data_IF_152923357597
#
_entry.id   IF_152923357597
#
_cell.length_a   1.000
_cell.length_b   1.000
_cell.length_c   1.000
_cell.angle_alpha   90.00
_cell.angle_beta   90.00
_cell.angle_gamma   90.00
#
_symmetry.space_group_name_H-M   'P 1'
#
loop_
_entity.id
_entity.type
_entity.pdbx_description
1 polymer ?
#
# COMPACT_ATOMS: atom_id res chain seq x y z
N UNK A 1 8.55 -61.52 -45.70
CA UNK A 1 8.87 -60.78 -44.53
C UNK A 1 9.27 -59.65 -44.11
N UNK A 2 9.33 -58.62 -45.51
CA UNK A 2 9.60 -57.02 -45.34
C UNK A 2 8.40 -55.88 -44.92
N UNK A 3 6.96 -56.27 -44.93
CA UNK A 3 5.88 -55.74 -45.00
C UNK A 3 5.83 -55.30 -43.06
N UNK A 4 6.39 -55.94 -42.34
CA UNK A 4 5.77 -55.84 -41.06
C UNK A 4 7.43 -55.04 -40.30
N UNK A 5 8.32 -55.18 -40.88
CA UNK A 5 9.50 -53.89 -40.65
C UNK A 5 9.15 -52.72 -41.30
N UNK A 6 8.64 -52.67 -42.25
CA UNK A 6 8.52 -50.81 -42.55
C UNK A 6 7.81 -50.47 -41.92
N UNK A 7 6.54 -50.79 -41.53
CA UNK A 7 5.23 -50.94 -40.16
C UNK A 7 5.64 -50.46 -38.48
N UNK A 8 6.74 -51.42 -38.60
CA UNK A 8 7.20 -50.79 -37.26
C UNK A 8 8.17 -49.70 -37.10
N UNK A 9 8.79 -49.54 -38.36
CA UNK A 9 9.81 -48.34 -38.21
C UNK A 9 8.88 -47.12 -38.16
N UNK A 10 7.74 -47.05 -39.02
CA UNK A 10 7.37 -45.86 -39.10
C UNK A 10 6.53 -45.02 -38.08
N UNK A 11 5.86 -46.32 -37.51
CA UNK A 11 4.98 -46.26 -35.86
C UNK A 11 5.87 -45.53 -35.43
N UNK A 12 7.36 -45.84 -34.98
CA UNK A 12 8.32 -45.41 -34.04
C UNK A 12 8.94 -44.04 -34.27
N UNK A 13 8.79 -43.75 -35.74
CA UNK A 13 9.25 -42.58 -36.03
C UNK A 13 7.98 -41.57 -35.47
N UNK A 14 6.53 -41.93 -36.19
CA UNK A 14 5.37 -41.30 -36.04
C UNK A 14 5.65 -40.75 -34.65
N UNK A 15 5.74 -41.76 -33.45
CA UNK A 15 5.61 -41.59 -31.89
C UNK A 15 6.65 -40.46 -31.15
N UNK A 16 8.16 -40.90 -32.18
CA UNK A 16 9.08 -39.40 -31.19
C UNK A 16 8.76 -38.33 -31.73
N UNK A 17 8.53 -38.33 -32.95
CA UNK A 17 8.02 -36.53 -33.98
C UNK A 17 6.71 -36.16 -32.95
N UNK A 18 5.63 -36.89 -32.47
CA UNK A 18 4.28 -36.12 -32.30
C UNK A 18 4.92 -36.07 -30.77
N UNK A 19 5.52 -37.30 -29.77
CA UNK A 19 6.23 -37.14 -28.64
C UNK A 19 7.51 -35.30 -28.52
N UNK A 20 7.95 -35.33 -28.80
CA UNK A 20 8.86 -34.44 -29.14
C UNK A 20 8.06 -33.26 -29.35
N UNK A 21 7.04 -33.32 -30.35
CA UNK A 21 6.10 -32.08 -30.68
C UNK A 21 5.30 -31.37 -29.53
N UNK A 22 4.41 -32.62 -28.32
CA UNK A 22 3.92 -32.41 -27.66
C UNK A 22 4.82 -31.55 -25.99
N UNK A 23 5.66 -32.72 -25.98
CA UNK A 23 6.79 -31.88 -25.12
C UNK A 23 7.24 -30.64 -25.08
N UNK A 24 7.44 -30.13 -26.63
CA UNK A 24 8.14 -28.77 -26.93
C UNK A 24 6.91 -27.77 -26.74
N UNK A 25 5.59 -27.94 -26.97
CA UNK A 25 4.66 -27.56 -26.91
C UNK A 25 4.13 -26.99 -25.45
N UNK A 26 4.05 -28.35 -24.70
CA UNK A 26 3.84 -27.79 -23.24
C UNK A 26 5.07 -27.40 -22.25
N UNK A 27 6.06 -27.32 -22.93
CA UNK A 27 7.53 -26.32 -22.37
C UNK A 27 7.26 -25.34 -22.28
N UNK A 28 6.70 -24.75 -24.19
CA UNK A 28 6.55 -23.45 -24.59
C UNK A 28 4.96 -22.75 -23.48
N UNK A 29 4.18 -23.80 -23.71
CA UNK A 29 3.01 -22.95 -22.89
C UNK A 29 3.40 -22.48 -21.58
N UNK A 30 4.16 -23.93 -20.87
CA UNK A 30 4.66 -23.67 -19.32
C UNK A 30 5.34 -22.20 -19.07
N UNK A 31 6.27 -22.14 -20.25
CA UNK A 31 7.19 -20.28 -19.92
C UNK A 31 6.63 -19.63 -20.28
N UNK A 32 5.54 -19.19 -21.33
CA UNK A 32 5.15 -18.59 -21.45
C UNK A 32 3.54 -17.99 -20.37
N UNK A 33 2.81 -19.08 -20.02
CA UNK A 33 2.52 -18.73 -18.88
C UNK A 33 2.95 -18.14 -17.31
N UNK A 34 4.59 -18.70 -17.37
CA UNK A 34 4.87 -18.13 -15.97
C UNK A 34 5.36 -16.48 -16.60
N UNK A 35 5.65 -16.19 -17.70
CA UNK A 35 5.92 -14.85 -17.72
C UNK A 35 4.83 -13.93 -18.27
N UNK A 36 3.63 -14.46 -18.24
CA UNK A 36 2.55 -13.68 -18.45
C UNK A 36 1.44 -13.29 -16.69
N UNK A 37 1.97 -14.57 -16.37
CA UNK A 37 1.49 -14.32 -14.61
C UNK A 37 2.72 -13.42 -14.08
N UNK A 38 4.22 -13.44 -14.12
CA UNK A 38 4.81 -12.22 -13.30
C UNK A 38 4.64 -11.13 -13.78
N UNK A 39 3.99 -11.09 -15.61
CA UNK A 39 3.67 -9.69 -15.67
C UNK A 39 2.47 -9.00 -15.34
N UNK A 40 1.23 -10.08 -15.14
CA UNK A 40 -0.02 -9.49 -14.63
C UNK A 40 -0.07 -9.66 -12.99
N UNK A 41 1.01 -10.24 -12.01
CA UNK A 41 1.07 -9.83 -10.81
C UNK A 41 2.24 -8.58 -10.62
N UNK A 42 2.76 -8.10 -11.36
CA UNK A 42 3.97 -6.56 -11.57
C UNK A 42 3.05 -5.73 -11.90
N UNK A 43 2.03 -5.54 -12.58
CA UNK A 43 1.01 -5.01 -12.99
C UNK A 43 -0.29 -4.81 -11.63
N UNK A 44 -0.42 -5.38 -11.33
CA UNK A 44 -1.54 -5.90 -9.90
C UNK A 44 -0.66 -5.20 -8.79
N UNK A 45 0.43 -5.24 -8.64
CA UNK A 45 1.37 -4.77 -7.40
C UNK A 45 2.05 -3.27 -7.77
N UNK A 46 2.03 -2.41 -8.99
CA UNK A 46 1.97 -1.93 -9.05
C UNK A 46 0.59 -0.61 -9.34
N UNK A 47 -0.42 -1.15 -9.34
CA UNK A 47 -1.44 -1.02 -9.04
C UNK A 47 -1.58 -0.56 -7.74
N UNK A 48 -1.32 -1.44 -6.94
CA UNK A 48 -1.50 -1.67 -5.59
C UNK A 48 -0.69 -0.68 -4.75
N UNK A 49 0.42 -0.17 -5.37
CA UNK A 49 1.43 0.50 -4.89
C UNK A 49 1.11 2.08 -4.98
N UNK A 50 0.55 2.17 -6.66
CA UNK A 50 -0.30 3.86 -6.43
C UNK A 50 -1.54 3.70 -5.89
N UNK A 51 -2.15 2.79 -5.17
CA UNK A 51 -3.49 2.98 -4.65
C UNK A 51 -3.07 3.58 -2.97
N UNK A 52 -2.17 2.87 -2.71
CA UNK A 52 -1.66 2.93 -1.23
C UNK A 52 -1.38 4.21 -1.24
N UNK A 53 -0.11 4.70 -2.28
CA UNK A 53 0.60 5.88 -2.28
C UNK A 53 -0.67 7.32 -2.68
N UNK A 54 -1.68 7.04 -2.83
CA UNK A 54 -2.92 8.28 -3.36
C UNK A 54 -3.41 8.27 -1.86
N UNK A 55 -3.40 6.83 -1.28
CA UNK A 55 -4.18 7.05 -0.19
C UNK A 55 -3.25 7.25 1.16
N UNK A 56 -2.62 7.36 1.10
CA UNK A 56 -1.50 7.78 2.30
C UNK A 56 -1.14 9.91 1.97
N UNK A 57 -1.47 9.77 0.41
CA UNK A 57 -1.29 12.03 0.21
C UNK A 57 -2.85 11.85 0.48
N UNK A 58 -3.69 11.39 0.65
CA UNK A 58 -4.81 11.74 1.11
C UNK A 58 -5.04 12.12 2.42
N UNK A 59 -4.62 11.08 3.19
CA UNK A 59 -4.51 11.23 4.86
C UNK A 59 -3.65 11.95 5.36
N UNK A 60 -2.15 12.46 4.81
CA UNK A 60 -1.47 13.29 5.14
C UNK A 60 -1.94 14.84 4.26
N UNK A 61 -2.94 15.22 3.83
CA UNK A 61 -3.34 16.22 3.39
C UNK A 61 -4.89 16.74 4.34
N UNK A 62 -5.10 15.47 4.26
CA UNK A 62 -6.34 15.71 5.52
C UNK A 62 -6.03 15.89 6.57
N UNK A 63 -4.47 15.41 7.28
CA UNK A 63 -3.90 15.99 8.29
C UNK A 63 -3.51 17.16 8.86
N UNK A 64 -2.87 18.04 7.49
CA UNK A 64 -2.75 18.93 7.15
C UNK A 64 -3.73 20.17 7.63
N UNK A 65 -4.93 19.66 7.12
CA UNK A 65 -6.07 20.43 6.62
C UNK A 65 -6.64 20.55 8.50
N UNK A 66 -6.36 19.54 9.06
CA UNK A 66 -6.61 19.79 10.80
C UNK A 66 -5.96 20.25 11.48
N UNK A 67 -4.66 20.43 11.41
CA UNK A 67 -3.68 20.69 12.08
C UNK A 67 -3.77 22.71 11.69
N UNK A 68 -4.22 22.75 10.60
CA UNK A 68 -4.59 23.88 10.12
C UNK A 68 -5.50 24.36 10.99
N UNK A 69 -6.73 23.58 10.91
CA UNK A 69 -7.81 24.11 11.31
C UNK A 69 -7.58 24.41 13.10
N UNK A 70 -7.19 23.06 13.47
CA UNK A 70 -6.30 23.64 15.51
C UNK A 70 -5.46 24.53 14.85
N UNK A 71 -4.80 25.33 14.48
CA UNK A 71 -3.93 26.08 14.23
C UNK A 71 -4.54 27.40 14.58
N UNK A 72 -5.54 27.61 13.68
CA UNK A 72 -6.57 28.99 13.73
C UNK A 72 -7.47 28.94 14.33
N UNK A 73 -7.86 27.98 15.31
CA UNK A 73 -8.69 28.10 17.09
C UNK A 73 -8.25 28.98 17.60
N UNK A 74 -8.77 30.05 17.95
CA UNK A 74 -8.17 30.57 19.24
C UNK A 74 -7.84 30.17 20.26
N UNK A 75 -7.92 28.92 21.24
CA UNK A 75 -7.68 28.55 22.17
C UNK A 75 -6.17 28.01 21.89
N UNK A 76 -6.51 27.33 20.77
CA UNK A 76 -5.12 27.01 20.55
C UNK A 76 -3.89 27.51 20.27
N UNK A 77 -4.37 28.52 19.48
CA UNK A 77 -3.23 29.50 19.28
C UNK A 77 -2.77 30.30 20.05
N UNK A 78 -3.92 31.00 20.64
CA UNK A 78 -3.42 31.98 22.08
C UNK A 78 -2.69 30.89 23.34
N UNK A 79 -2.57 29.65 22.41
CA UNK A 79 -1.80 28.62 23.84
C UNK A 79 -0.20 28.85 23.46
N UNK A 80 -0.11 29.54 22.23
CA UNK A 80 1.40 29.84 22.09
C UNK A 80 2.12 30.63 22.56
N UNK A 81 1.28 32.18 23.11
CA UNK A 81 1.10 32.90 23.21
C UNK A 81 1.51 33.15 25.07
N UNK A 82 0.07 32.73 25.18
CA UNK A 82 0.04 32.92 26.75
C UNK A 82 -0.27 31.37 27.44
N UNK A 83 0.44 30.94 28.40
CA UNK A 83 0.06 29.42 29.37
C UNK A 83 -1.30 29.68 30.03
N UNK A 84 -1.74 30.45 29.94
CA UNK A 84 -3.55 30.78 30.52
C UNK A 84 -4.24 29.85 29.75
N UNK A 85 -3.93 30.07 28.31
CA UNK A 85 -4.62 29.01 27.15
C UNK A 85 -4.26 27.83 27.07
N UNK A 86 -3.86 27.72 27.41
CA UNK A 86 -3.30 26.36 27.18
C UNK A 86 -4.10 25.19 27.91
N UNK A 87 -4.55 24.92 29.01
CA UNK A 87 -5.81 24.31 29.46
C UNK A 87 -6.73 24.16 28.64
N UNK A 88 -7.51 24.90 28.31
CA UNK A 88 -8.37 25.32 27.26
C UNK A 88 -7.82 25.05 25.71
N UNK A 89 -6.67 25.16 25.28
CA UNK A 89 -6.67 24.21 24.57
C UNK A 89 -6.96 22.85 24.55
N UNK A 90 -5.78 22.20 25.70
CA UNK A 90 -5.95 20.87 25.56
C UNK A 90 -7.48 20.48 25.78
N UNK A 91 -8.16 21.13 26.74
CA UNK A 91 -9.84 20.73 27.25
C UNK A 91 -10.73 20.37 25.51
N UNK A 92 -10.46 21.80 24.76
CA UNK A 92 -10.58 21.50 23.42
C UNK A 92 -10.23 20.19 22.36
N UNK A 93 -8.92 20.24 22.52
CA UNK A 93 -8.45 19.28 21.78
C UNK A 93 -9.10 17.76 21.64
N UNK A 94 -8.36 17.90 23.61
CA UNK A 94 -9.14 16.42 24.18
C UNK A 94 -10.62 16.13 23.73
N UNK A 95 -11.68 17.10 23.62
CA UNK A 95 -13.15 17.00 22.73
C UNK A 95 -13.56 16.55 21.65
N UNK A 96 -12.08 16.62 20.78
CA UNK A 96 -12.11 17.22 19.42
C UNK A 96 -11.61 15.51 19.14
N UNK A 97 -10.13 15.09 19.75
CA UNK A 97 -9.20 14.08 19.41
C UNK A 97 -10.08 12.30 18.92
N UNK A 98 -11.40 12.82 19.54
CA UNK A 98 -12.08 10.98 19.57
C UNK A 98 -12.81 10.99 18.29
N UNK A 99 -12.85 12.40 17.56
CA UNK A 99 -13.10 11.65 16.44
C UNK A 99 -12.12 12.02 14.97
N UNK A 100 -11.30 11.86 15.72
CA UNK A 100 -10.04 11.48 14.71
C UNK A 100 -9.30 9.90 15.07
N UNK A 101 -10.17 9.06 15.08
CA UNK A 101 -9.27 7.79 15.40
C UNK A 101 -7.66 6.96 14.96
N UNK A 102 -7.75 7.81 13.95
CA UNK A 102 -6.19 7.94 13.35
C UNK A 102 -4.90 8.43 14.22
N UNK A 103 -5.01 9.48 15.37
CA UNK A 103 -4.32 9.99 16.02
C UNK A 103 -4.41 9.58 17.64
N UNK A 104 -3.13 8.90 17.71
CA UNK A 104 -2.85 8.97 18.99
C UNK A 104 -2.62 9.95 20.30
N UNK A 105 -2.57 11.24 19.52
CA UNK A 105 -2.43 12.80 20.17
C UNK A 105 -1.97 13.58 19.57
N UNK A 106 -2.16 14.84 19.78
CA UNK A 106 -1.55 16.39 19.55
C UNK A 106 -0.59 16.89 20.43
N UNK A 107 0.22 17.21 20.15
CA UNK A 107 1.43 18.10 20.48
C UNK A 107 1.92 19.21 20.37
N UNK A 108 2.25 20.56 20.89
CA UNK A 108 2.76 21.68 20.13
C UNK A 108 3.84 21.63 20.88
N UNK A 109 4.79 22.51 20.26
CA UNK A 109 5.97 22.74 20.58
C UNK A 109 6.09 24.18 19.83
N UNK A 110 7.26 24.63 20.98
CA UNK A 110 8.20 25.93 20.54
C UNK A 110 8.98 25.78 19.02
N UNK A 111 9.89 27.15 18.53
CA UNK A 111 10.32 26.72 17.14
C UNK A 111 11.82 26.22 17.91
N UNK A 112 12.10 26.13 19.15
CA UNK A 112 13.30 25.62 19.81
C UNK A 112 13.45 24.48 20.52
N UNK A 113 12.00 23.93 20.04
CA UNK A 113 11.54 22.64 20.68
C UNK A 113 11.25 21.97 21.72
N UNK A 114 10.76 23.24 22.68
CA UNK A 114 10.31 23.01 23.96
C UNK A 114 8.62 22.64 23.80
N UNK A 115 8.05 21.23 24.14
CA UNK A 115 6.45 21.13 24.42
C UNK A 115 5.74 22.55 25.67
N UNK A 116 5.13 22.84 24.57
CA UNK A 116 3.71 23.94 25.29
C UNK A 116 2.70 23.10 25.71
N UNK A 117 2.02 22.11 24.66
CA UNK A 117 1.14 21.24 25.61
C UNK A 117 1.19 19.50 24.84
N UNK A 118 0.31 18.71 25.13
CA UNK A 118 -0.12 17.30 24.86
C UNK A 118 -1.22 16.87 25.24
N UNK A 119 -2.12 16.88 24.38
CA UNK A 119 -3.39 15.86 24.36
C UNK A 119 -3.24 14.24 23.97
N UNK A 120 -3.24 13.24 24.72
CA UNK A 120 -3.80 11.71 23.93
C UNK A 120 -4.76 11.72 23.46
N UNK A 121 -4.72 11.16 22.49
CA UNK A 121 -5.42 10.46 21.61
C UNK A 121 -6.22 9.13 22.22
N UNK A 122 -7.58 8.78 22.00
CA UNK A 122 -8.14 7.56 22.36
C UNK A 122 -7.18 6.26 22.59
N UNK A 123 -7.82 5.31 23.49
CA UNK A 123 -6.58 4.48 23.53
C UNK A 123 -6.98 3.27 22.32
#
# INVERSE_FOLDING_TARGET
MRLKSITTQLVLVVTILVGLGVFGLVFHASQASRDIILDAEKQAMQSLARDSVNQQEMFLEFTSNVLRAFAKDRFVGQAFQYKVYQTQAEGYLAGLLPNFDLYKGVAAFTSEGSLIYFVKGGD
#
